data_IF_370052612901
#
_entry.id   IF_370052612901
#
_cell.length_a   1.000
_cell.length_b   1.000
_cell.length_c   1.000
_cell.angle_alpha   90.00
_cell.angle_beta   90.00
_cell.angle_gamma   90.00
#
_symmetry.space_group_name_H-M   'P 1'
#
loop_
_entity.id
_entity.type
_entity.pdbx_description
1 polymer ?
#
# COMPACT_ATOMS: atom_id res chain seq x y z
N UNK A 1 5.49 -12.20 -6.39
CA UNK A 1 5.56 -12.72 -4.90
C UNK A 1 4.63 -11.75 -3.72
N UNK A 2 5.18 -10.62 -3.50
CA UNK A 2 4.18 -9.96 -2.47
C UNK A 2 2.55 -9.58 -2.98
N UNK A 3 2.65 -9.50 -4.31
CA UNK A 3 0.98 -9.13 -4.48
C UNK A 3 0.30 -10.70 -4.68
N UNK A 4 0.94 -11.64 -5.38
CA UNK A 4 0.62 -13.10 -5.38
C UNK A 4 0.30 -13.59 -4.30
N UNK A 5 1.22 -13.39 -3.22
CA UNK A 5 0.84 -14.30 -1.83
C UNK A 5 -0.50 -13.31 -1.49
N UNK A 6 -0.18 -12.02 -1.58
CA UNK A 6 -1.72 -11.24 -1.14
C UNK A 6 -3.34 -11.94 -2.00
N UNK A 7 -2.93 -12.27 -3.19
CA UNK A 7 -3.86 -12.94 -3.94
C UNK A 7 -4.57 -14.08 -3.78
N UNK A 8 -3.34 -15.07 -3.27
CA UNK A 8 -3.41 -16.22 -2.82
C UNK A 8 -4.04 -15.92 -1.49
N UNK A 9 -3.96 -15.43 -0.36
CA UNK A 9 -4.36 -15.73 1.04
C UNK A 9 -5.98 -15.06 0.87
N UNK A 10 -5.84 -14.11 0.04
CA UNK A 10 -7.58 -13.40 0.39
C UNK A 10 -8.17 -14.10 -0.92
N UNK A 11 -7.95 -15.47 -1.99
CA UNK A 11 -8.52 -16.03 -2.90
C UNK A 11 -9.39 -14.76 -3.64
N UNK A 12 -8.39 -14.00 -4.41
CA UNK A 12 -9.14 -13.30 -5.31
C UNK A 12 -8.93 -14.02 -7.04
N UNK A 13 -10.04 -13.43 -7.55
CA UNK A 13 -9.73 -14.23 -8.78
C UNK A 13 -11.42 -13.55 -9.52
N UNK A 14 -11.24 -14.44 -10.80
CA UNK A 14 -12.32 -13.61 -11.67
C UNK A 14 -13.89 -13.79 -10.81
N UNK A 15 -13.95 -14.15 -9.73
CA UNK A 15 -15.63 -14.34 -8.92
C UNK A 15 -15.37 -13.22 -7.52
N UNK A 16 -13.73 -12.51 -7.67
CA UNK A 16 -13.38 -12.31 -6.12
C UNK A 16 -12.41 -10.75 -6.37
N UNK A 17 -13.08 -9.65 -6.40
CA UNK A 17 -12.08 -8.63 -7.15
C UNK A 17 -11.51 -7.50 -5.79
N UNK A 18 -10.33 -7.02 -5.43
CA UNK A 18 -9.66 -6.09 -4.88
C UNK A 18 -9.50 -4.70 -5.89
N UNK A 19 -9.66 -3.68 -5.08
CA UNK A 19 -9.21 -2.56 -5.35
C UNK A 19 -8.33 -1.56 -4.72
N UNK A 20 -7.33 -2.04 -4.92
CA UNK A 20 -5.92 -1.46 -4.22
C UNK A 20 -5.78 0.04 -4.80
N UNK A 21 -6.48 1.25 -3.68
CA UNK A 21 -5.83 2.31 -4.22
C UNK A 21 -4.41 2.67 -3.33
N UNK A 22 -3.86 3.26 -4.26
CA UNK A 22 -2.00 3.65 -3.67
C UNK A 22 -1.80 4.93 -4.35
N UNK A 23 -0.58 5.79 -4.20
CA UNK A 23 0.13 6.72 -4.34
C UNK A 23 0.83 5.86 -5.58
N UNK A 24 1.62 7.41 -5.88
CA UNK A 24 2.54 6.91 -7.62
C UNK A 24 3.59 6.94 -7.19
N UNK A 25 4.08 6.23 -6.20
CA UNK A 25 5.95 5.91 -5.73
C UNK A 25 6.24 4.71 -6.50
N UNK A 26 7.77 5.45 -7.49
CA UNK A 26 7.74 4.62 -8.21
C UNK A 26 7.86 2.96 -8.35
N UNK A 27 7.68 2.38 -7.47
CA UNK A 27 7.48 1.11 -7.36
C UNK A 27 6.36 0.29 -7.94
N UNK A 28 5.38 1.59 -7.60
CA UNK A 28 3.92 1.38 -7.65
C UNK A 28 3.62 1.22 -9.27
N UNK A 29 3.94 2.12 -9.83
CA UNK A 29 3.80 2.46 -11.33
C UNK A 29 4.99 1.28 -12.04
N UNK A 30 5.80 0.75 -11.76
CA UNK A 30 6.56 0.29 -12.33
C UNK A 30 6.25 -0.67 -13.49
N UNK A 31 6.87 -1.02 -14.60
CA UNK A 31 6.38 -1.88 -15.63
C UNK A 31 6.76 -3.43 -15.47
N UNK A 32 7.87 -3.24 -14.29
CA UNK A 32 8.07 -5.01 -13.71
C UNK A 32 7.22 -5.51 -12.82
N UNK A 33 6.15 -4.47 -12.24
CA UNK A 33 5.51 -5.22 -11.49
C UNK A 33 4.35 -5.57 -11.95
N UNK A 34 4.09 -6.85 -11.49
CA UNK A 34 3.18 -8.02 -11.91
C UNK A 34 1.80 -7.63 -10.83
N UNK A 35 0.85 -7.81 -11.82
CA UNK A 35 -0.65 -7.76 -10.77
C UNK A 35 -1.28 -8.79 -10.90
N UNK A 36 -1.66 -9.58 -10.13
CA UNK A 36 -2.18 -11.25 -9.82
C UNK A 36 -4.17 -10.74 -10.42
N UNK A 37 -4.54 -12.03 -11.06
CA UNK A 37 -6.03 -11.96 -11.53
C UNK A 37 -6.62 -11.26 -10.33
N UNK A 38 -7.82 -10.56 -10.48
CA UNK A 38 -8.55 -10.12 -9.45
C UNK A 38 -8.04 -9.16 -8.54
N UNK A 39 -6.85 -8.52 -8.82
CA UNK A 39 -6.61 -7.12 -8.41
C UNK A 39 -6.52 -6.19 -9.41
N UNK A 40 -6.75 -5.03 -8.95
CA UNK A 40 -6.59 -3.59 -9.81
C UNK A 40 -5.83 -2.74 -8.67
N UNK A 41 -5.11 -1.39 -9.52
CA UNK A 41 -4.88 -0.59 -9.11
C UNK A 41 -5.34 0.91 -9.20
N UNK A 42 -5.88 1.77 -8.40
CA UNK A 42 -6.22 3.00 -8.53
C UNK A 42 -5.01 3.78 -8.02
N UNK A 43 -4.08 5.02 -9.33
CA UNK A 43 -3.44 5.45 -8.73
C UNK A 43 -3.99 7.00 -8.01
N UNK A 44 -3.48 7.36 -6.68
CA UNK A 44 -3.98 8.87 -6.47
C UNK A 44 -3.86 9.83 -6.78
N UNK A 45 -4.27 11.23 -7.39
CA UNK A 45 -3.32 12.17 -7.48
C UNK A 45 -2.15 12.10 -7.26
N UNK A 46 -1.31 12.92 -8.08
CA UNK A 46 0.38 13.31 -7.19
C UNK A 46 0.36 14.32 -6.18
N UNK A 47 1.23 14.03 -4.91
CA UNK A 47 1.22 14.74 -4.26
C UNK A 47 0.08 15.26 -3.74
N UNK A 48 -1.08 14.46 -3.19
CA UNK A 48 -2.14 14.40 -2.41
C UNK A 48 -2.33 13.24 -1.53
N UNK A 49 -1.44 13.78 -0.08
CA UNK A 49 -1.01 13.26 0.83
C UNK A 49 -2.54 13.07 1.78
N UNK A 50 -3.34 13.93 1.89
CA UNK A 50 -5.02 14.03 2.01
C UNK A 50 -5.86 12.92 1.76
N UNK A 51 -5.61 12.62 0.38
CA UNK A 51 -6.24 11.82 -0.27
C UNK A 51 -5.73 10.05 0.23
N UNK A 52 -4.63 9.65 0.87
CA UNK A 52 -3.86 8.35 0.92
C UNK A 52 -4.48 8.09 2.69
N UNK A 53 -5.27 6.69 3.41
CA UNK A 53 -5.73 6.76 4.11
C UNK A 53 -4.89 6.30 5.49
N UNK A 54 -3.52 5.93 4.62
CA UNK A 54 -2.10 4.85 5.34
C UNK A 54 -1.96 7.04 6.15
N UNK A 55 -1.81 7.80 5.11
CA UNK A 55 -1.25 9.11 5.87
C UNK A 55 -1.70 9.88 7.04
N UNK A 56 -3.25 9.51 7.20
CA UNK A 56 -3.82 9.66 8.24
C UNK A 56 -3.84 9.68 9.26
N UNK A 57 -3.07 8.25 9.59
CA UNK A 57 -2.60 7.61 10.69
C UNK A 57 -1.11 8.10 11.87
N UNK A 58 -0.43 8.87 10.24
CA UNK A 58 0.93 9.48 10.87
C UNK A 58 0.77 10.18 11.88
N UNK A 59 -0.36 11.10 12.33
CA UNK A 59 -0.39 12.26 13.44
C UNK A 59 -0.46 11.41 14.88
N UNK A 60 -0.89 10.15 14.45
CA UNK A 60 -0.86 9.31 15.88
C UNK A 60 0.37 8.39 16.22
N UNK A 61 1.20 8.65 15.18
CA UNK A 61 2.32 8.23 15.71
C UNK A 61 3.74 9.26 15.84
N UNK A 62 3.11 10.50 15.45
CA UNK A 62 4.60 11.45 15.21
C UNK A 62 4.86 11.99 16.59
N UNK A 63 4.12 12.03 17.56
CA UNK A 63 5.12 12.48 19.11
C UNK A 63 5.78 11.36 19.62
N UNK A 64 5.48 10.09 19.34
CA UNK A 64 5.94 8.74 19.95
C UNK A 64 7.11 8.75 18.85
N UNK A 65 7.42 8.97 17.59
CA UNK A 65 8.79 9.15 16.85
C UNK A 65 9.54 9.93 17.38
N UNK A 66 8.95 11.25 17.58
CA UNK A 66 9.65 12.29 17.71
C UNK A 66 10.48 12.08 19.55
N UNK A 67 10.14 11.41 20.28
CA UNK A 67 10.34 11.56 21.69
C UNK A 67 10.71 9.92 22.37
N UNK A 68 10.60 9.24 21.38
CA UNK A 68 11.20 7.67 21.75
C UNK A 68 11.75 7.35 20.44
N UNK A 69 12.74 6.28 20.28
CA UNK A 69 13.33 5.51 19.48
C UNK A 69 13.28 4.07 19.94
N UNK A 70 13.09 3.09 19.34
CA UNK A 70 13.07 1.85 19.23
C UNK A 70 14.19 1.39 19.67
N UNK A 71 14.33 0.49 20.63
CA UNK A 71 15.80 -0.45 21.39
C UNK A 71 16.72 -0.84 19.42
N UNK A 72 16.00 -1.59 19.32
CA UNK A 72 16.43 -2.25 17.57
C UNK A 72 15.02 -2.08 16.70
N UNK A 73 15.82 -2.07 15.42
CA UNK A 73 14.87 -2.27 14.29
C UNK A 73 14.51 -3.84 13.79
N UNK A 74 15.43 -4.92 14.84
CA UNK A 74 16.02 -5.98 14.09
C UNK A 74 14.53 -7.18 14.08
#
# INVERSE_FOLDING_TARGET
MFLDDFATEYGLGKNKRVILVIDQAGWHTSHSLKIPEGLDLIYLPAKSPELQPAERLWPLTNEVVANSSPLSLD
#
